data_IF_707262867403
#
_entry.id   IF_707262867403
#
_cell.length_a   1.000
_cell.length_b   1.000
_cell.length_c   1.000
_cell.angle_alpha   90.00
_cell.angle_beta   90.00
_cell.angle_gamma   90.00
#
_symmetry.space_group_name_H-M   'P 1'
#
loop_
_entity.id
_entity.type
_entity.pdbx_description
1 polymer ?
#
# COMPACT_ATOMS: atom_id res chain seq x y z
N UNK A 1 1.00 7.26 17.10
CA UNK A 1 1.15 7.92 15.11
C UNK A 1 1.78 8.96 14.22
N UNK A 2 1.36 10.09 15.43
CA UNK A 2 1.91 11.48 14.95
C UNK A 2 3.57 11.72 14.51
N UNK A 3 3.87 11.05 14.93
CA UNK A 3 5.70 10.99 14.61
C UNK A 3 6.19 10.58 13.30
N UNK A 4 5.06 9.53 12.54
CA UNK A 4 5.70 9.48 10.90
C UNK A 4 5.28 10.48 10.19
N UNK A 5 4.64 11.33 10.37
CA UNK A 5 4.07 12.53 9.26
C UNK A 5 4.74 13.84 9.64
N UNK A 6 5.47 14.57 10.55
CA UNK A 6 6.01 15.45 10.25
C UNK A 6 6.99 15.81 8.90
N UNK A 7 6.28 16.45 7.84
CA UNK A 7 6.83 16.99 6.99
C UNK A 7 8.50 16.77 6.63
N UNK A 8 8.85 15.64 6.11
CA UNK A 8 10.11 15.81 5.59
C UNK A 8 10.02 14.45 3.93
N UNK A 9 10.58 15.45 3.33
CA UNK A 9 10.87 14.03 2.14
C UNK A 9 10.61 12.85 2.47
N UNK A 10 9.58 11.59 1.37
CA UNK A 10 9.17 10.07 1.94
C UNK A 10 10.65 9.36 1.80
N UNK A 11 11.31 9.49 2.95
CA UNK A 11 12.47 8.51 3.03
C UNK A 11 12.09 7.02 3.49
N UNK A 12 13.18 6.43 3.05
CA UNK A 12 12.97 4.82 2.66
C UNK A 12 12.41 4.66 3.99
N UNK A 13 12.54 4.64 5.05
CA UNK A 13 11.99 4.12 6.54
C UNK A 13 10.82 4.28 6.32
N UNK A 14 10.42 5.64 5.94
CA UNK A 14 8.52 6.11 6.21
C UNK A 14 7.54 5.17 4.89
N UNK A 15 8.66 5.01 3.59
CA UNK A 15 8.04 4.05 2.51
C UNK A 15 7.86 2.61 3.05
N UNK A 16 9.14 2.59 3.50
CA UNK A 16 8.84 1.14 4.41
C UNK A 16 7.88 0.66 5.19
N UNK A 17 7.68 1.61 6.29
CA UNK A 17 6.51 1.86 7.25
C UNK A 17 5.20 1.86 6.46
N UNK A 18 4.62 2.64 5.50
CA UNK A 18 3.57 2.63 4.92
C UNK A 18 3.49 1.35 4.02
N UNK A 19 4.07 0.35 3.50
CA UNK A 19 3.95 -0.54 2.45
C UNK A 19 2.85 -1.73 3.92
N UNK A 20 4.38 -1.63 4.91
CA UNK A 20 3.98 -2.82 6.13
C UNK A 20 2.63 -2.12 6.75
N UNK A 21 2.07 -1.00 6.76
CA UNK A 21 0.80 -0.31 6.88
C UNK A 21 -0.40 -0.94 5.77
N UNK A 22 0.40 -0.97 4.72
CA UNK A 22 -0.98 -1.01 4.01
C UNK A 22 -1.08 -2.62 4.07
N UNK A 23 -0.23 -3.61 3.63
CA UNK A 23 -0.21 -5.32 4.05
C UNK A 23 -1.04 -5.32 5.16
N UNK A 24 -0.96 -4.79 6.47
CA UNK A 24 -1.98 -5.16 7.46
C UNK A 24 -3.45 -4.59 7.48
N UNK A 25 -3.69 -3.19 7.10
CA UNK A 25 -4.89 -2.66 6.20
C UNK A 25 -5.30 -3.99 5.92
N UNK A 26 -4.83 -4.53 4.53
CA UNK A 26 -5.35 -5.38 3.32
C UNK A 26 -5.38 -7.14 4.40
N UNK A 27 -4.77 -7.53 5.32
CA UNK A 27 -5.23 -8.36 6.06
C UNK A 27 -6.30 -8.20 6.55
N UNK A 28 -6.66 -7.05 7.75
CA UNK A 28 -7.72 -6.89 8.21
C UNK A 28 -8.82 -6.80 6.82
N UNK A 29 -9.08 -5.97 6.20
CA UNK A 29 -10.34 -5.93 5.08
C UNK A 29 -10.35 -7.16 4.71
N UNK A 30 -9.53 -8.31 4.68
CA UNK A 30 -10.05 -9.53 3.75
C UNK A 30 -10.84 -10.87 4.44
N UNK A 31 -11.40 -10.33 5.71
CA UNK A 31 -12.28 -10.50 6.43
C UNK A 31 -13.44 -10.03 6.75
N UNK A 32 -13.89 -8.78 6.50
CA UNK A 32 -14.72 -7.50 6.37
C UNK A 32 -15.51 -7.09 5.05
N UNK A 33 -14.96 -7.70 4.18
CA UNK A 33 -15.69 -7.05 2.57
C UNK A 33 -16.64 -7.82 2.43
N UNK A 34 -17.41 -7.28 1.33
CA UNK A 34 -18.97 -7.56 0.96
C UNK A 34 -18.14 -8.72 -0.36
N UNK A 35 -18.73 -10.06 -0.92
CA UNK A 35 -18.17 -10.79 -1.49
C UNK A 35 -17.95 -10.52 -2.93
N UNK A 36 -18.37 -9.25 -3.67
CA UNK A 36 -18.20 -8.81 -4.75
C UNK A 36 -16.28 -8.52 -4.77
N UNK A 37 -15.96 -8.28 -3.03
CA UNK A 37 -14.55 -7.90 -3.51
C UNK A 37 -13.59 -8.91 -3.01
N UNK A 38 -13.91 -10.04 -2.75
CA UNK A 38 -13.07 -11.08 -1.93
C UNK A 38 -12.26 -11.47 -2.99
N UNK A 39 -12.37 -11.22 -4.43
CA UNK A 39 -11.16 -12.14 -5.28
C UNK A 39 -10.11 -10.82 -6.05
N UNK A 40 -10.51 -9.67 -5.51
CA UNK A 40 -9.82 -8.75 -5.80
C UNK A 40 -8.64 -8.34 -4.29
N UNK A 41 -9.67 -8.73 -3.17
CA UNK A 41 -8.69 -8.64 -1.64
C UNK A 41 -7.88 -9.60 -1.68
N UNK A 42 -8.53 -10.99 -1.76
CA UNK A 42 -7.01 -11.97 -2.19
C UNK A 42 -5.63 -12.38 -2.75
N UNK A 43 -6.20 -11.12 -4.00
CA UNK A 43 -4.98 -11.24 -4.99
C UNK A 43 -4.23 -10.29 -4.73
N UNK A 44 -4.82 -8.41 -4.07
CA UNK A 44 -3.96 -7.53 -3.20
C UNK A 44 -3.21 -8.41 -1.58
N UNK A 45 -4.05 -9.15 -1.18
CA UNK A 45 -3.55 -9.89 0.21
C UNK A 45 -2.34 -10.67 -0.25
N UNK A 46 -2.45 -11.68 -1.11
CA UNK A 46 -1.05 -12.27 -1.21
C UNK A 46 0.19 -11.51 -2.32
N UNK A 47 -0.20 -10.61 -2.72
CA UNK A 47 1.32 -10.19 -3.10
C UNK A 47 1.81 -9.55 -2.01
N UNK A 48 0.76 -8.23 -1.37
CA UNK A 48 1.27 -7.78 -0.03
C UNK A 48 1.98 -8.24 1.25
N UNK A 49 1.19 -9.61 1.49
CA UNK A 49 1.52 -10.49 2.44
C UNK A 49 3.19 -11.45 1.95
N UNK A 50 3.48 -11.22 0.93
CA UNK A 50 4.76 -11.64 0.40
C UNK A 50 5.48 -10.86 0.36
N UNK A 51 5.53 -10.29 0.37
CA UNK A 51 6.55 -8.36 0.11
C UNK A 51 6.19 -7.96 1.60
N UNK A 52 5.58 -8.64 2.32
CA UNK A 52 5.92 -7.80 3.63
C UNK A 52 6.85 -8.81 4.39
N UNK A 53 6.58 -9.80 4.03
CA UNK A 53 7.59 -10.94 4.46
C UNK A 53 9.57 -10.26 4.23
N UNK A 54 9.61 -10.13 2.88
CA UNK A 54 10.94 -9.62 2.39
C UNK A 54 10.88 -7.95 3.13
N UNK A 55 9.93 -7.31 3.66
CA UNK A 55 10.04 -5.68 4.17
C UNK A 55 10.48 -6.31 5.16
N UNK A 56 9.87 -6.65 6.21
CA UNK A 56 10.26 -7.45 7.99
C UNK A 56 11.59 -7.61 7.86
N UNK A 57 12.40 -8.79 6.96
CA UNK A 57 14.21 -8.83 6.74
C UNK A 57 14.82 -7.36 6.47
N UNK A 58 14.33 -6.32 6.36
CA UNK A 58 15.28 -5.32 6.20
C UNK A 58 15.83 -4.40 7.17
N UNK A 59 16.69 -4.25 7.77
CA UNK A 59 17.06 -3.07 8.58
C UNK A 59 16.45 -1.83 9.06
N UNK A 60 15.32 -1.41 9.07
CA UNK A 60 14.64 -0.67 9.33
C UNK A 60 15.90 0.86 9.02
N UNK A 61 16.93 0.95 9.72
CA UNK A 61 17.77 1.89 9.67
C UNK A 61 19.27 2.03 8.49
N UNK A 62 19.13 0.64 7.84
CA UNK A 62 19.43 0.93 6.39
C UNK A 62 19.05 0.87 5.67
N UNK A 63 17.87 0.97 5.36
CA UNK A 63 16.89 0.88 3.99
C UNK A 63 17.42 1.72 3.47
N UNK A 64 17.29 1.91 1.75
CA UNK A 64 17.32 2.32 0.93
C UNK A 64 16.31 2.68 -0.17
N UNK A 65 15.66 3.47 -0.71
CA UNK A 65 14.50 3.85 -1.38
C UNK A 65 15.33 2.48 -2.94
N UNK A 66 16.34 2.74 -3.87
CA UNK A 66 16.11 2.18 -4.72
C UNK A 66 15.96 0.48 -4.51
N UNK A 67 16.39 -0.11 -3.33
CA UNK A 67 16.03 -1.08 -2.74
C UNK A 67 14.61 -1.43 -2.50
N UNK A 68 14.26 -0.82 -1.87
CA UNK A 68 12.59 -0.68 -1.68
C UNK A 68 11.82 -0.80 -2.93
N UNK A 69 12.06 0.11 -4.22
CA UNK A 69 11.45 0.23 -5.31
C UNK A 69 11.61 -0.96 -6.29
N UNK A 70 13.12 -1.79 -5.62
CA UNK A 70 13.25 -2.94 -6.60
C UNK A 70 12.57 -4.43 -6.25
N UNK A 71 12.39 -3.82 -4.90
CA UNK A 71 11.84 -4.95 -4.22
C UNK A 71 10.02 -4.57 -4.63
N UNK A 72 9.49 -3.86 -4.43
CA UNK A 72 7.73 -3.40 -4.94
C UNK A 72 7.64 -3.88 -6.31
N UNK A 73 9.22 -3.31 -6.88
CA UNK A 73 8.53 -3.87 -8.59
C UNK A 73 8.51 -5.52 -8.83
N UNK A 74 9.32 -6.21 -8.38
CA UNK A 74 9.69 -7.81 -8.17
C UNK A 74 8.16 -8.42 -7.61
N UNK A 75 7.77 -7.88 -6.52
CA UNK A 75 6.66 -8.29 -5.76
C UNK A 75 5.17 -7.65 -6.97
N UNK A 76 5.20 -6.62 -7.92
CA UNK A 76 4.15 -5.89 -8.38
C UNK A 76 3.71 -6.69 -9.59
N UNK A 77 5.25 -7.11 -10.37
CA UNK A 77 5.20 -6.70 -11.37
C UNK A 77 5.61 -8.45 -12.12
N UNK A 78 6.77 -8.86 -11.18
CA UNK A 78 7.18 -10.35 -11.20
C UNK A 78 5.96 -11.46 -10.21
N UNK A 79 5.45 -11.36 -9.39
CA UNK A 79 4.63 -12.06 -8.74
C UNK A 79 4.52 -13.26 -9.03
N UNK A 80 4.59 -14.55 -8.71
CA UNK A 80 4.53 -15.49 -9.22
C UNK A 80 2.76 -16.37 -9.88
N UNK A 81 2.51 -16.54 -10.30
CA UNK A 81 0.77 -16.89 -10.60
C UNK A 81 -0.50 -15.17 -10.54
N UNK A 82 0.45 -14.13 -10.03
CA UNK A 82 -0.14 -12.87 -10.19
C UNK A 82 0.05 -12.08 -11.98
N UNK A 83 -0.84 -11.85 -12.58
CA UNK A 83 -0.90 -11.13 -13.82
C UNK A 83 -1.21 -9.73 -13.28
N UNK A 84 -0.29 -8.51 -14.03
CA UNK A 84 -0.05 -7.04 -12.95
C UNK A 84 -1.20 -6.79 -13.69
N UNK A 85 -1.91 -6.81 -14.96
CA UNK A 85 -3.09 -5.99 -14.99
C UNK A 85 -4.21 -6.54 -14.00
N UNK A 86 -4.62 -7.63 -13.23
CA UNK A 86 -5.33 -8.28 -12.63
C UNK A 86 -5.00 -7.31 -11.21
N UNK A 87 -3.76 -7.15 -10.82
CA UNK A 87 -3.16 -6.91 -9.94
C UNK A 87 -3.97 -4.68 -9.80
N UNK A 88 -3.56 -4.55 -10.96
CA UNK A 88 -3.76 -2.96 -11.37
C UNK A 88 -5.65 -2.75 -11.03
N UNK A 89 -6.26 -3.61 -11.99
CA UNK A 89 -7.78 -3.76 -12.24
C UNK A 89 -8.12 -4.31 -10.14
N UNK A 90 -7.58 -5.30 -9.52
CA UNK A 90 -8.10 -5.43 -8.06
C UNK A 90 -8.10 -3.65 -7.19
N UNK A 91 -6.52 -3.27 -7.81
CA UNK A 91 -6.16 -2.02 -6.76
C UNK A 91 -7.12 -0.72 -7.31
N UNK A 92 -7.37 -0.67 -8.56
CA UNK A 92 -8.61 0.57 -9.26
C UNK A 92 -9.66 0.21 -8.35
N UNK A 93 -10.55 -1.15 -8.24
CA UNK A 93 -11.91 -1.56 -7.37
C UNK A 93 -11.52 -1.12 -6.31
N UNK A 94 -10.89 -1.80 -5.53
CA UNK A 94 -10.75 -1.24 -4.44
C UNK A 94 -10.59 0.21 -3.87
N UNK A 95 -10.12 1.20 -4.33
CA UNK A 95 -10.09 2.23 -4.50
C UNK A 95 -11.21 2.65 -4.48
N UNK A 96 -12.19 2.67 -5.69
CA UNK A 96 -13.22 3.01 -6.20
C UNK A 96 -14.05 2.79 -4.98
N UNK A 97 -14.26 1.55 -4.30
CA UNK A 97 -14.78 0.57 -3.19
C UNK A 97 -14.71 1.43 -1.63
N UNK A 98 -13.56 1.35 -1.48
CA UNK A 98 -13.33 2.45 -0.35
C UNK A 98 -13.79 4.19 -1.02
N UNK A 99 -13.70 4.74 -2.03
CA UNK A 99 -14.20 6.07 -2.06
C UNK A 99 -15.68 6.04 -2.29
N UNK A 100 -16.70 4.92 -2.45
CA UNK A 100 -17.68 5.20 -2.60
C UNK A 100 -18.13 4.67 -1.33
N UNK A 101 -17.79 3.70 -0.70
CA UNK A 101 -18.55 3.04 0.93
C UNK A 101 -18.65 4.55 1.61
N UNK A 102 -17.03 5.32 1.43
CA UNK A 102 -16.69 6.23 2.59
C UNK A 102 -16.86 7.46 2.52
N UNK A 103 -17.57 7.76 0.88
CA UNK A 103 -17.67 9.21 0.13
C UNK A 103 -16.41 9.48 0.14
N UNK A 104 -16.31 10.90 -1.02
CA UNK A 104 -15.18 11.57 -0.98
C UNK A 104 -14.97 12.15 0.30
N UNK A 105 -13.44 12.07 0.43
CA UNK A 105 -12.88 12.45 1.95
C UNK A 105 -12.91 11.88 2.50
N UNK A 106 -12.41 10.61 2.52
CA UNK A 106 -12.18 9.03 3.95
C UNK A 106 -11.26 10.40 4.37
N UNK A 107 -11.44 10.76 5.96
CA UNK A 107 -10.72 11.66 6.85
C UNK A 107 -9.39 11.10 6.66
N UNK A 108 -8.93 10.35 6.78
CA UNK A 108 -7.73 9.17 6.49
C UNK A 108 -7.07 9.50 5.30
N UNK A 109 -8.00 9.29 4.21
CA UNK A 109 -7.32 9.24 2.53
C UNK A 109 -7.45 10.58 2.19
N UNK A 110 -7.90 11.59 3.06
CA UNK A 110 -8.08 13.07 2.64
C UNK A 110 -6.43 13.79 3.02
N UNK A 111 -6.86 13.08 5.02
CA UNK A 111 -5.38 13.40 5.45
C UNK A 111 -4.36 13.13 4.78
N UNK A 112 -4.37 12.13 3.84
CA UNK A 112 -2.91 11.29 3.31
C UNK A 112 -2.82 11.63 1.87
N UNK A 113 -4.20 11.82 1.30
CA UNK A 113 -4.02 12.79 0.10
C UNK A 113 -3.19 14.10 -0.20
N UNK A 114 -3.69 14.84 0.85
CA UNK A 114 -3.18 16.45 1.35
C UNK A 114 -1.85 16.29 1.96
N UNK A 115 -1.31 14.98 2.65
CA UNK A 115 0.33 14.84 3.01
C UNK A 115 0.72 14.73 1.59
N UNK A 116 0.37 14.18 0.47
CA UNK A 116 0.77 14.00 -0.86
C UNK A 116 1.17 14.93 -1.39
N UNK A 117 -0.17 15.99 -1.44
CA UNK A 117 -0.16 17.17 -2.30
C UNK A 117 0.69 18.04 -2.01
N UNK A 118 1.23 18.37 -0.88
CA UNK A 118 2.21 19.13 -0.17
C UNK A 118 3.29 19.08 -0.88
N UNK A 119 3.99 17.83 -1.51
CA UNK A 119 5.38 17.46 -2.43
C UNK A 119 4.98 17.46 -3.60
N UNK A 120 4.14 17.97 -4.11
CA UNK A 120 3.59 18.46 -5.72
C UNK A 120 4.46 20.23 -5.92
N UNK A 121 4.75 20.71 -4.65
CA UNK A 121 5.37 22.17 -5.04
C UNK A 121 6.79 22.41 -4.62
N UNK A 122 7.51 21.72 -4.79
CA UNK A 122 8.74 22.40 -5.09
C UNK A 122 9.93 21.32 -5.59
#
# INVERSE_FOLDING_TARGET
VESVMAGGELNARRYRALLLATRNLLAWTSNRVPEAMAFDLALLTRVYAELGIELDRLDPDAVTMPRLQALVFSYVFESPGVEGPALDLAARRLSAFVERSCGPGYPLMESLSDLFAGVRAD
#
